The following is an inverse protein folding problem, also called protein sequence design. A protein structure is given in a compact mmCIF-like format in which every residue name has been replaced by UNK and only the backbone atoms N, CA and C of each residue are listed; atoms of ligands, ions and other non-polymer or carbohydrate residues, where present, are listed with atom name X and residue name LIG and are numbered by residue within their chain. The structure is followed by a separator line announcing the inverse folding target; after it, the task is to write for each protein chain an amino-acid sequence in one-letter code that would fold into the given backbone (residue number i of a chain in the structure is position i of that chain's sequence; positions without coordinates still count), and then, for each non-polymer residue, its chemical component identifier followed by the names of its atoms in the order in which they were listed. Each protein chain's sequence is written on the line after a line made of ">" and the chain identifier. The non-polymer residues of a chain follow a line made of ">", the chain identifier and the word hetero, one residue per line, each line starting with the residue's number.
data_IF_430376430076
#
_entry.id   IF_430376430076
#
_cell.length_a   1.000
_cell.length_b   1.000
_cell.length_c   1.000
_cell.angle_alpha   90.00
_cell.angle_beta   90.00
_cell.angle_gamma   90.00
#
_symmetry.space_group_name_H-M   'P 1'
#
loop_
_entity.id
_entity.type
_entity.pdbx_description
1 polymer ?
#
# COMPACT_ATOMS: atom_id res chain seq x y z
N UNK A 1 -6.99 13.96 -40.99
CA UNK A 1 -6.19 14.44 -40.72
C UNK A 1 -6.18 14.92 -39.18
N UNK A 2 -6.88 15.29 -38.93
CA UNK A 2 -7.39 16.17 -37.39
C UNK A 2 -7.48 14.75 -36.25
N UNK A 3 -8.21 14.03 -36.65
CA UNK A 3 -8.26 13.34 -35.46
C UNK A 3 -7.06 12.15 -35.68
N UNK A 4 -7.00 11.42 -36.41
CA UNK A 4 -5.64 10.81 -35.95
C UNK A 4 -3.93 11.84 -35.25
N UNK A 5 -3.91 12.95 -35.82
CA UNK A 5 -3.36 13.65 -34.92
C UNK A 5 -4.04 13.46 -33.66
N UNK A 6 -5.39 13.92 -32.89
CA UNK A 6 -5.68 13.68 -31.55
C UNK A 6 -5.83 12.52 -31.06
N UNK A 7 -5.52 11.12 -32.01
CA UNK A 7 -5.54 9.64 -31.50
C UNK A 7 -3.95 9.52 -31.17
N UNK A 8 -2.86 9.92 -31.81
CA UNK A 8 -1.53 10.00 -31.81
C UNK A 8 -0.26 10.95 -30.44
N UNK A 9 -1.46 11.84 -29.82
CA UNK A 9 -1.49 12.69 -29.06
C UNK A 9 -1.85 12.02 -27.83
N UNK A 10 -2.72 11.78 -27.79
CA UNK A 10 -3.47 10.65 -26.83
C UNK A 10 -3.28 9.37 -26.65
N UNK A 11 -2.15 8.57 -27.42
CA UNK A 11 -1.41 7.41 -27.40
C UNK A 11 -0.05 8.15 -26.57
N UNK A 12 0.67 9.09 -26.67
CA UNK A 12 2.01 9.45 -26.40
C UNK A 12 1.14 10.17 -24.83
N UNK A 13 0.49 10.86 -24.66
CA UNK A 13 0.04 11.48 -23.16
C UNK A 13 -0.24 10.17 -22.21
N UNK A 14 -0.62 9.66 -22.29
CA UNK A 14 -0.69 7.73 -22.01
C UNK A 14 0.65 6.99 -22.07
N UNK A 15 1.36 6.88 -22.76
CA UNK A 15 2.52 6.30 -23.11
C UNK A 15 3.39 7.36 -21.57
N UNK A 16 3.71 8.50 -21.59
CA UNK A 16 4.10 9.03 -20.31
C UNK A 16 3.81 9.11 -19.11
N UNK A 17 2.39 9.31 -18.54
CA UNK A 17 2.07 8.69 -17.73
C UNK A 17 2.25 6.96 -17.38
N UNK A 18 2.24 5.89 -18.02
CA UNK A 18 2.95 4.55 -17.72
C UNK A 18 4.59 4.91 -17.43
N UNK A 19 4.70 5.36 -17.95
CA UNK A 19 6.46 5.54 -17.85
C UNK A 19 6.74 6.68 -16.60
N UNK A 20 5.88 7.44 -16.19
CA UNK A 20 5.70 8.09 -14.90
C UNK A 20 5.73 7.05 -13.66
N UNK A 21 4.70 6.21 -13.85
CA UNK A 21 4.49 5.13 -13.09
C UNK A 21 5.23 4.49 -12.50
N UNK A 22 5.97 4.03 -13.62
CA UNK A 22 6.91 2.84 -14.21
C UNK A 22 8.13 3.16 -13.09
N UNK A 23 8.96 4.84 -13.27
CA UNK A 23 9.56 5.43 -12.56
C UNK A 23 9.35 5.25 -11.09
N UNK A 24 7.64 5.84 -10.80
CA UNK A 24 7.80 5.50 -9.13
C UNK A 24 7.95 4.31 -8.35
N UNK A 25 7.21 3.18 -9.32
CA UNK A 25 7.47 1.81 -8.42
C UNK A 25 9.12 1.75 -8.95
N UNK A 26 9.98 1.92 -9.38
CA UNK A 26 11.11 1.36 -9.60
C UNK A 26 11.97 2.59 -8.56
N UNK A 27 12.08 3.50 -8.47
CA UNK A 27 12.40 4.61 -7.19
C UNK A 27 11.94 4.24 -6.13
N UNK A 28 10.94 3.52 -5.29
CA UNK A 28 10.24 2.99 -4.27
C UNK A 28 10.90 1.43 -4.22
N UNK A 29 11.04 0.75 -5.47
CA UNK A 29 11.85 -0.75 -5.29
C UNK A 29 13.33 0.09 -4.59
N UNK A 30 14.21 0.78 -4.99
CA UNK A 30 15.65 1.42 -5.24
C UNK A 30 15.75 1.56 -3.23
N UNK A 31 14.29 2.67 -3.05
CA UNK A 31 14.56 3.01 -1.56
C UNK A 31 14.34 1.73 -0.35
N UNK A 32 13.77 0.68 -1.31
CA UNK A 32 13.68 -0.63 -0.46
C UNK A 32 14.66 -1.88 -0.98
N UNK A 33 15.93 -1.09 -1.24
CA UNK A 33 16.78 -2.25 -1.95
C UNK A 33 17.08 -3.08 -0.58
N UNK A 34 16.96 -3.27 0.09
CA UNK A 34 17.31 -4.23 1.16
C UNK A 34 16.03 -5.97 1.37
N UNK A 35 16.74 -7.08 0.87
CA UNK A 35 15.44 -8.28 0.59
C UNK A 35 15.58 -8.85 1.92
N UNK A 36 14.70 -8.11 2.74
CA UNK A 36 14.51 -9.06 4.29
C UNK A 36 13.52 -10.07 4.17
N UNK A 37 13.77 -11.17 4.60
CA UNK A 37 12.86 -12.17 5.19
C UNK A 37 12.02 -11.36 6.30
N UNK A 38 10.63 -10.99 6.00
CA UNK A 38 10.17 -10.26 6.85
C UNK A 38 9.29 -11.68 7.80
N UNK A 39 9.45 -12.36 8.82
CA UNK A 39 8.59 -13.52 9.83
C UNK A 39 7.17 -13.22 9.63
N UNK A 40 6.83 -11.90 9.72
CA UNK A 40 5.68 -12.28 9.49
C UNK A 40 4.88 -12.25 8.02
N UNK A 41 5.93 -11.49 6.97
CA UNK A 41 5.17 -11.88 5.32
C UNK A 41 3.98 -12.81 5.41
N UNK A 42 3.73 -14.20 5.95
CA UNK A 42 2.85 -15.09 5.71
C UNK A 42 1.41 -14.55 6.65
N UNK A 43 1.75 -13.78 7.66
CA UNK A 43 0.75 -13.19 8.40
C UNK A 43 0.02 -11.88 7.92
N UNK A 44 0.50 -11.38 7.49
CA UNK A 44 0.40 -9.99 6.71
C UNK A 44 -0.84 -10.09 5.63
N UNK A 45 0.30 -11.07 4.53
CA UNK A 45 -0.48 -11.46 3.56
C UNK A 45 -2.05 -12.51 3.67
N UNK A 46 -2.12 -13.13 5.07
CA UNK A 46 -3.55 -13.76 5.15
C UNK A 46 -4.39 -12.84 6.05
N UNK A 47 -3.83 -11.28 6.36
CA UNK A 47 -4.69 -10.93 6.78
C UNK A 47 -5.54 -9.92 5.76
N UNK A 48 -4.30 -9.50 4.48
CA UNK A 48 -5.27 -8.48 3.80
C UNK A 48 -6.13 -9.55 2.75
N UNK A 49 -5.67 -10.77 2.77
CA UNK A 49 -6.77 -11.88 2.00
C UNK A 49 -7.73 -12.00 2.90
N UNK A 50 -8.06 -11.32 4.38
CA UNK A 50 -9.42 -11.81 4.81
C UNK A 50 -10.00 -10.55 4.90
N UNK A 51 -9.39 -9.59 4.37
CA UNK A 51 -9.78 -7.79 4.38
C UNK A 51 -10.84 -7.83 3.09
N UNK A 52 -9.72 -8.28 2.31
CA UNK A 52 -10.14 -8.17 0.73
C UNK A 52 -11.76 -9.02 0.71
N UNK A 53 -11.73 -10.55 1.51
CA UNK A 53 -13.14 -10.85 1.66
C UNK A 53 -14.26 -10.58 2.31
N UNK A 54 -13.57 -9.74 3.43
CA UNK A 54 -14.39 -8.39 3.87
C UNK A 54 -15.05 -6.85 3.50
N UNK A 55 -13.86 -6.53 2.08
CA UNK A 55 -14.85 -5.62 1.09
C UNK A 55 -15.38 -5.93 0.21
N UNK A 56 -15.57 -7.43 -0.55
CA UNK A 56 -16.59 -7.82 -1.35
C UNK A 56 -17.72 -8.16 -0.67
N UNK A 57 -17.68 -8.87 0.55
CA UNK A 57 -19.15 -8.80 1.60
C UNK A 57 -19.80 -7.78 1.33
N UNK A 58 -18.87 -5.87 1.86
CA UNK A 58 -19.86 -5.44 1.38
C UNK A 58 -19.77 -4.72 0.67
N UNK A 59 -19.25 -4.78 -0.55
CA UNK A 59 -19.62 -4.26 -1.99
C UNK A 59 -21.65 -5.04 -1.97
N UNK A 60 -21.26 -6.42 -1.66
CA UNK A 60 -22.49 -7.46 -1.95
C UNK A 60 -23.94 -6.85 -1.17
N UNK A 61 -23.46 -6.37 0.26
CA UNK A 61 -24.03 -5.50 1.13
C UNK A 61 -24.80 -4.47 0.49
N UNK A 62 -24.00 -3.66 -0.19
CA UNK A 62 -24.70 -2.43 -1.29
C UNK A 62 -25.79 -3.07 -2.11
N UNK A 63 -24.95 -3.88 -2.95
CA UNK A 63 -25.60 -4.26 -4.31
C UNK A 63 -26.95 -4.64 -3.50
N UNK A 64 -27.46 -5.42 -2.80
CA UNK A 64 -28.86 -6.03 -2.05
C UNK A 64 -29.54 -4.74 -1.52
N UNK A 65 -29.00 -3.77 -1.47
CA UNK A 65 -30.05 -2.20 -0.80
C UNK A 65 -29.91 -2.40 0.93
N UNK A 66 -28.78 -3.26 1.53
CA UNK A 66 -28.92 -3.12 2.49
C UNK A 66 -28.66 -1.85 3.64
N UNK A 67 -28.78 -1.88 4.77
CA UNK A 67 -29.23 -0.93 5.43
C UNK A 67 -27.83 0.31 5.62
N UNK A 68 -27.61 1.54 5.72
CA UNK A 68 -26.70 2.40 5.25
C UNK A 68 -25.70 2.32 6.81
N UNK A 69 -26.38 2.44 7.81
CA UNK A 69 -25.89 2.00 9.21
C UNK A 69 -25.33 0.92 9.36
N UNK A 70 -25.94 -0.32 9.22
CA UNK A 70 -24.67 -1.49 8.49
C UNK A 70 -24.02 -1.86 7.78
N UNK A 71 -24.22 -0.96 7.00
CA UNK A 71 -22.57 -1.01 5.70
C UNK A 71 -21.76 -0.28 6.20
N UNK A 72 -21.73 1.00 6.99
CA UNK A 72 -21.07 1.66 7.93
C UNK A 72 -20.03 0.82 8.89
N UNK A 73 -20.54 0.21 9.95
CA UNK A 73 -20.48 -0.59 10.90
C UNK A 73 -19.55 -1.93 10.59
N UNK A 74 -19.61 -2.32 8.94
CA UNK A 74 -18.65 -3.19 8.49
C UNK A 74 -17.27 -2.46 7.48
N UNK A 75 -17.78 -1.24 7.06
CA UNK A 75 -16.55 -0.44 7.07
C UNK A 75 -15.61 0.04 8.02
N UNK A 76 -16.34 -0.07 9.48
CA UNK A 76 -15.48 0.41 10.44
C UNK A 76 -14.99 -0.63 10.50
N UNK A 77 -15.30 -2.03 10.63
CA UNK A 77 -14.80 -2.99 10.72
C UNK A 77 -13.62 -3.50 9.88
N UNK A 78 -13.54 -3.34 8.78
CA UNK A 78 -12.73 -3.11 7.63
C UNK A 78 -11.04 -2.26 7.95
N UNK A 79 -11.69 -0.90 8.30
CA UNK A 79 -10.47 0.44 8.93
C UNK A 79 -10.18 -0.62 9.99
N UNK A 80 -10.62 -1.20 11.04
CA UNK A 80 -9.99 -1.07 12.31
C UNK A 80 -9.31 -2.66 11.99
N UNK A 81 -9.46 -3.60 10.88
CA UNK A 81 -8.40 -4.65 10.65
C UNK A 81 -7.35 -4.46 9.85
N UNK A 82 -7.56 -3.21 8.77
CA UNK A 82 -5.88 -2.62 8.63
C UNK A 82 -5.66 -2.21 9.19
N UNK A 83 -6.18 -0.75 10.00
CA UNK A 83 -4.91 -0.65 11.55
C UNK A 83 -4.04 -1.78 12.06
N UNK A 84 -5.21 -2.82 12.92
CA UNK A 84 -4.13 -3.71 13.25
C UNK A 84 -3.45 -4.51 11.74
N UNK A 85 -3.14 -4.76 11.06
CA UNK A 85 -2.06 -4.98 10.04
C UNK A 85 -1.39 -4.46 9.83
N UNK A 86 -1.51 -2.99 9.65
CA UNK A 86 -0.53 -1.49 9.77
C UNK A 86 0.53 -2.05 10.84
N UNK A 87 -0.47 -2.18 11.97
CA UNK A 87 0.87 -2.19 13.20
C UNK A 87 1.90 -3.82 13.18
N UNK A 88 1.18 -4.37 12.69
CA UNK A 88 2.57 -5.60 12.64
C UNK A 88 3.47 -5.60 11.77
N UNK A 89 3.12 -4.61 10.17
CA UNK A 89 4.20 -4.39 9.00
C UNK A 89 4.94 -3.09 10.30
N UNK A 90 4.82 -2.31 10.76
CA UNK A 90 5.52 -1.15 11.88
C UNK A 90 6.23 -1.72 12.79
N UNK A 91 5.53 -2.65 13.35
CA UNK A 91 6.35 -3.69 14.58
C UNK A 91 7.75 -4.18 13.99
N UNK A 92 7.64 -5.24 12.54
CA UNK A 92 8.23 -5.87 11.95
C UNK A 92 9.29 -5.15 10.91
N UNK A 93 9.02 -3.99 10.76
CA UNK A 93 10.00 -2.87 10.26
C UNK A 93 10.79 -2.60 11.30
N UNK A 94 10.25 -1.75 12.33
CA UNK A 94 11.38 -1.38 13.38
C UNK A 94 12.07 -2.56 13.88
N UNK A 95 11.90 -4.22 14.21
CA UNK A 95 12.52 -5.23 14.72
C UNK A 95 13.75 -5.59 13.74
N UNK A 96 13.34 -5.45 12.52
CA UNK A 96 14.36 -5.93 11.46
C UNK A 96 15.24 -4.79 10.73
N UNK A 97 14.20 -3.91 9.72
CA UNK A 97 14.69 -3.19 9.08
C UNK A 97 15.72 -2.02 9.66
N UNK A 98 15.43 -1.19 10.58
CA UNK A 98 15.74 -0.46 11.42
C UNK A 98 17.35 -0.72 12.37
N UNK A 99 16.98 -2.06 13.02
CA UNK A 99 18.18 -2.42 13.56
C UNK A 99 19.50 -2.84 12.88
N UNK A 100 18.78 -3.40 11.59
CA UNK A 100 20.14 -3.92 10.54
C UNK A 100 20.68 -2.88 10.21
N UNK A 101 19.81 -1.32 9.41
CA UNK A 101 20.60 -0.81 9.08
C UNK A 101 21.56 0.63 9.69
N UNK A 102 21.76 -0.03 11.20
CA UNK A 102 21.89 0.86 12.43
C UNK A 102 23.51 -0.08 11.74
N UNK A 103 23.00 -1.81 12.35
CA UNK A 103 24.45 -1.99 12.38
C UNK A 103 25.74 -1.86 10.70
N UNK A 104 24.77 -1.33 9.50
CA UNK A 104 25.37 -1.16 8.55
C UNK A 104 25.79 0.17 8.17
N UNK A 105 25.54 1.20 9.33
CA UNK A 105 25.77 2.71 9.17
C UNK A 105 24.49 3.00 8.20
N UNK A 106 23.61 2.48 7.51
CA UNK A 106 22.43 3.32 7.31
C UNK A 106 21.57 3.66 8.12
N UNK A 107 21.33 3.86 9.10
CA UNK A 107 20.39 3.95 10.34
C UNK A 107 19.22 5.66 10.22
N UNK A 108 20.11 6.87 9.80
CA UNK A 108 19.55 7.53 9.56
C UNK A 108 18.57 7.59 8.41
N UNK A 109 18.73 7.31 7.79
CA UNK A 109 18.24 7.08 5.74
C UNK A 109 17.11 6.06 6.43
N UNK A 110 17.71 4.87 6.63
CA UNK A 110 16.49 3.89 7.42
C UNK A 110 15.23 4.48 8.24
N UNK A 111 15.47 5.11 9.21
CA UNK A 111 14.97 6.27 10.25
C UNK A 111 14.10 7.45 9.07
N UNK A 112 14.22 7.91 8.43
CA UNK A 112 13.84 9.21 7.44
C UNK A 112 12.70 8.34 6.77
N UNK A 113 12.85 7.29 6.00
CA UNK A 113 12.14 6.59 5.13
C UNK A 113 10.71 6.22 6.09
N UNK A 114 11.14 5.64 7.01
CA UNK A 114 10.23 5.18 8.34
C UNK A 114 8.92 6.40 8.53
N UNK A 115 9.54 7.00 8.94
CA UNK A 115 9.47 8.60 9.61
C UNK A 115 7.89 8.72 9.00
N UNK A 116 8.80 8.98 6.95
CA UNK A 116 7.42 9.28 6.31
C UNK A 116 6.53 8.76 5.61
N UNK A 117 6.71 7.43 6.46
CA UNK A 117 6.19 6.29 6.40
C UNK A 117 4.44 6.40 7.43
N UNK A 118 4.81 6.39 8.30
CA UNK A 118 3.99 6.75 9.37
C UNK A 118 3.41 8.36 9.01
N UNK A 119 3.83 9.32 9.03
CA UNK A 119 3.48 10.40 8.90
C UNK A 119 2.24 10.21 7.95
N UNK A 120 2.35 9.66 6.07
CA UNK A 120 1.42 8.99 5.65
C UNK A 120 -0.12 8.04 6.46
N UNK A 121 0.62 7.17 7.22
CA UNK A 121 -0.11 6.45 7.95
C UNK A 121 -1.15 6.93 8.42
N UNK A 122 -0.77 7.71 9.83
CA UNK A 122 -1.92 8.44 10.49
C UNK A 122 -2.45 9.57 10.38
N UNK A 123 -2.29 10.39 9.25
CA UNK A 123 -3.17 10.85 8.25
C UNK A 123 -4.50 10.50 7.60
#
# INVERSE_FOLDING_TARGET
>A
MAEEKSLLEYVRRQAELNQQDDKKQQALQEAHAHAHNHPNKKKVVNRLARIEGHVRSIKTMVDNDRDCSEVLIQIAAVRKALDNTAKVILKDHLEHCILHAIEKGEGSKSLEDFEAAIDQYLR
#
